data_IF_637397173650
#
_entry.id   IF_637397173650
#
_cell.length_a   1.000
_cell.length_b   1.000
_cell.length_c   1.000
_cell.angle_alpha   90.00
_cell.angle_beta   90.00
_cell.angle_gamma   90.00
#
_symmetry.space_group_name_H-M   'P 1'
#
loop_
_entity.id
_entity.type
_entity.pdbx_description
1 polymer ?
#
# COMPACT_ATOMS: atom_id res chain seq x y z
N UNK A 1 -41.50 -12.24 -14.48
CA UNK A 1 -40.35 -10.61 -14.43
C UNK A 1 -40.46 -10.68 -12.83
N UNK A 2 -39.77 -10.81 -11.81
CA UNK A 2 -39.40 -10.32 -10.29
C UNK A 2 -38.27 -10.95 -9.97
N UNK A 3 -37.41 -10.36 -10.17
CA UNK A 3 -36.65 -10.82 -8.22
C UNK A 3 -35.11 -10.23 -8.32
N UNK A 4 -34.96 -9.40 -7.76
CA UNK A 4 -33.93 -8.61 -7.35
C UNK A 4 -32.89 -9.76 -6.44
N UNK A 5 -31.84 -10.51 -6.93
CA UNK A 5 -30.49 -10.44 -5.89
C UNK A 5 -29.50 -9.70 -5.87
N UNK A 6 -29.18 -8.60 -5.17
CA UNK A 6 -28.22 -7.19 -5.36
C UNK A 6 -27.78 -7.76 -4.48
N UNK A 7 -26.62 -8.36 -4.58
CA UNK A 7 -25.22 -8.86 -4.07
C UNK A 7 -25.01 -7.52 -3.52
N UNK A 8 -24.39 -7.06 -2.71
CA UNK A 8 -24.05 -5.76 -1.91
C UNK A 8 -22.82 -6.33 -1.32
N UNK A 9 -22.00 -6.44 -2.66
CA UNK A 9 -20.36 -5.95 -2.78
C UNK A 9 -20.20 -4.07 -2.11
N UNK A 10 -19.73 -4.61 -0.24
CA UNK A 10 -19.55 -3.40 -0.23
C UNK A 10 -18.45 -2.57 -1.29
N UNK A 11 -18.88 -1.89 -2.49
CA UNK A 11 -17.90 -0.90 -3.00
C UNK A 11 -17.29 0.11 -2.08
N UNK A 12 -16.04 -0.25 -1.43
CA UNK A 12 -15.25 0.38 -0.77
C UNK A 12 -14.89 0.73 -2.08
N UNK A 13 -14.62 2.07 -2.58
CA UNK A 13 -14.02 2.55 -3.70
C UNK A 13 -12.36 2.36 -3.36
N UNK A 14 -12.30 1.58 -4.47
CA UNK A 14 -10.85 0.80 -3.89
C UNK A 14 -9.82 1.73 -5.40
N UNK A 15 -8.47 2.16 -4.89
CA UNK A 15 -8.10 2.88 -5.59
C UNK A 15 -7.84 2.92 -6.91
N UNK A 16 -8.34 4.34 -7.45
CA UNK A 16 -8.61 4.38 -8.97
C UNK A 16 -7.17 4.59 -9.70
N UNK A 17 -5.89 3.63 -9.18
CA UNK A 17 -4.61 4.41 -9.40
C UNK A 17 -4.01 3.08 -10.31
N UNK A 18 -3.36 2.78 -11.19
CA UNK A 18 -2.59 1.83 -11.71
C UNK A 18 -1.84 0.70 -10.92
N UNK A 19 -2.52 -0.36 -10.96
CA UNK A 19 -1.51 -1.42 -10.19
C UNK A 19 0.12 -1.94 -10.29
N UNK A 20 1.26 -1.40 -10.11
CA UNK A 20 1.97 -1.53 -10.22
C UNK A 20 2.89 -2.88 -10.41
N UNK A 21 2.01 -3.83 -9.30
CA UNK A 21 2.57 -5.18 -9.29
C UNK A 21 2.12 -5.62 -7.96
N UNK A 22 2.83 -7.48 -7.56
CA UNK A 22 2.64 -7.78 -6.49
C UNK A 22 3.89 -7.79 -5.79
N UNK A 23 4.35 -7.47 -4.31
CA UNK A 23 5.27 -7.59 -3.89
C UNK A 23 4.78 -8.65 -3.11
N UNK A 24 5.78 -9.36 -2.56
CA UNK A 24 5.75 -10.78 -1.58
C UNK A 24 6.94 -9.76 -0.08
N UNK A 25 5.76 -9.81 1.01
CA UNK A 25 6.82 -9.16 2.22
C UNK A 25 6.89 -10.68 2.85
N UNK A 26 8.59 -11.06 2.99
CA UNK A 26 8.79 -12.63 3.64
C UNK A 26 8.73 -12.66 5.03
N UNK A 27 8.68 -11.77 6.22
CA UNK A 27 8.71 -11.31 7.32
C UNK A 27 7.62 -10.89 7.95
N UNK A 28 7.03 -10.72 9.02
CA UNK A 28 6.18 -9.21 10.24
C UNK A 28 7.52 -7.93 9.98
N UNK A 29 6.55 -7.51 9.01
CA UNK A 29 7.36 -6.22 9.05
C UNK A 29 6.55 -5.43 10.17
N UNK A 30 7.37 -3.70 10.72
CA UNK A 30 6.40 -2.85 11.09
C UNK A 30 7.05 -1.50 10.11
N UNK A 31 6.30 -0.51 9.63
CA UNK A 31 6.13 0.66 9.22
C UNK A 31 5.41 1.64 9.90
N UNK A 32 6.40 2.70 10.14
CA UNK A 32 6.03 4.04 10.69
C UNK A 32 4.61 3.23 12.13
N UNK A 33 5.19 2.41 12.69
CA UNK A 33 3.83 1.73 13.78
C UNK A 33 2.80 1.26 12.94
N UNK A 34 2.89 0.44 11.86
CA UNK A 34 1.72 -0.40 11.35
C UNK A 34 2.47 -1.37 10.68
N UNK A 35 1.85 -2.57 11.21
CA UNK A 35 1.65 -4.04 11.02
C UNK A 35 1.78 -4.16 9.15
N UNK A 36 2.52 -5.05 9.13
CA UNK A 36 2.70 -5.23 7.57
C UNK A 36 3.35 -6.83 7.92
N UNK A 37 1.98 -7.63 8.25
CA UNK A 37 2.50 -9.35 8.46
C UNK A 37 2.64 -9.73 6.80
N UNK A 38 3.54 -10.94 6.91
CA UNK A 38 3.98 -11.16 5.63
C UNK A 38 2.99 -12.21 4.90
N UNK A 39 2.97 -12.15 3.58
CA UNK A 39 2.36 -11.99 2.50
C UNK A 39 2.49 -11.84 0.87
N UNK A 40 1.44 -11.87 0.10
CA UNK A 40 1.52 -10.82 -0.95
C UNK A 40 0.87 -8.89 -0.50
N UNK A 41 1.30 -8.44 -1.08
CA UNK A 41 0.51 -7.19 -1.42
C UNK A 41 0.63 -6.15 -2.52
N UNK A 42 0.00 -6.08 -2.98
CA UNK A 42 -0.55 -5.26 -4.36
C UNK A 42 0.14 -3.60 -3.94
N UNK A 43 0.48 -3.46 -4.84
CA UNK A 43 0.93 -1.35 -5.19
C UNK A 43 0.52 -0.87 -5.60
N UNK A 44 -0.24 0.27 -5.62
CA UNK A 44 -0.54 1.23 -6.81
C UNK A 44 0.13 2.62 -6.68
N UNK A 45 0.47 2.99 -7.41
CA UNK A 45 1.22 4.29 -7.34
C UNK A 45 0.19 5.70 -8.22
N UNK A 46 0.48 6.78 -7.61
CA UNK A 46 0.00 8.25 -8.28
C UNK A 46 0.99 8.71 -7.91
N UNK A 47 1.42 10.04 -8.94
CA UNK A 47 2.14 11.17 -9.36
C UNK A 47 4.03 10.48 -9.28
N UNK A 48 4.23 8.98 -9.19
CA UNK A 48 5.27 8.42 -9.13
C UNK A 48 5.22 7.04 -9.71
N UNK A 49 6.43 6.70 -10.25
CA UNK A 49 6.73 5.44 -11.22
C UNK A 49 6.85 4.04 -10.44
N UNK A 50 5.86 3.04 -11.15
CA UNK A 50 6.35 1.83 -10.65
C UNK A 50 7.60 1.37 -10.26
N UNK A 51 8.67 1.58 -11.04
CA UNK A 51 10.50 1.29 -10.83
C UNK A 51 10.96 1.97 -9.38
N UNK A 52 10.31 3.39 -9.02
CA UNK A 52 10.89 3.82 -7.92
C UNK A 52 10.20 2.99 -6.61
N UNK A 53 9.26 2.53 -6.57
CA UNK A 53 8.29 1.54 -5.71
C UNK A 53 8.46 0.00 -5.53
N UNK A 54 8.54 -0.51 -6.82
CA UNK A 54 9.04 -1.67 -6.63
C UNK A 54 10.43 -2.34 -6.60
N UNK A 55 10.50 -3.28 -6.72
CA UNK A 55 12.14 -4.21 -6.55
C UNK A 55 12.64 -4.04 -5.15
N UNK A 56 14.12 -5.03 -5.01
CA UNK A 56 14.87 -4.68 -3.91
C UNK A 56 15.58 -3.60 -3.12
N UNK A 57 15.21 -2.39 -4.27
CA UNK A 57 15.22 -1.20 -4.20
C UNK A 57 14.72 -0.29 -4.14
N UNK A 58 13.54 -1.26 -4.38
CA UNK A 58 12.84 0.24 -4.58
C UNK A 58 11.55 0.45 -3.06
N UNK A 59 10.87 1.88 -2.80
CA UNK A 59 11.07 2.56 -1.95
C UNK A 59 9.80 1.30 -0.97
N UNK A 60 8.85 0.53 -1.37
CA UNK A 60 8.15 -0.35 -0.13
C UNK A 60 9.42 -1.33 0.27
N UNK A 61 10.69 -2.06 -0.19
CA UNK A 61 11.42 -2.48 0.50
C UNK A 61 12.03 -1.43 1.39
N UNK A 62 12.69 -0.50 1.12
CA UNK A 62 13.29 0.07 2.01
C UNK A 62 12.77 0.73 3.24
N UNK A 63 11.26 0.65 3.03
CA UNK A 63 10.32 1.43 4.25
C UNK A 63 10.15 -0.21 4.87
N UNK A 64 9.98 -1.38 4.68
CA UNK A 64 9.94 -2.50 5.33
C UNK A 64 11.43 -2.48 6.08
N UNK A 65 12.37 -2.16 5.57
CA UNK A 65 13.81 -2.27 6.28
C UNK A 65 13.77 -1.43 7.37
N UNK A 66 13.37 -0.25 7.64
CA UNK A 66 13.30 0.28 8.86
C UNK A 66 12.51 -0.41 10.07
N UNK A 67 13.35 0.14 11.17
CA UNK A 67 12.74 -0.17 12.63
C UNK A 67 11.80 -0.04 13.01
N UNK A 68 10.83 -0.84 13.62
CA UNK A 68 9.58 -0.30 14.64
C UNK A 68 9.35 0.92 14.64
N UNK A 69 10.61 1.54 14.91
CA UNK A 69 10.45 3.26 15.88
C UNK A 69 11.05 4.06 15.08
N UNK A 70 11.36 4.07 13.84
CA UNK A 70 11.99 5.16 12.84
C UNK A 70 11.17 5.45 11.95
N UNK A 71 11.30 6.63 11.82
CA UNK A 71 10.44 7.45 10.99
C UNK A 71 10.68 7.07 9.46
N UNK A 72 10.18 7.14 8.83
CA UNK A 72 9.78 7.07 7.10
C UNK A 72 10.74 8.47 6.70
N UNK A 73 11.66 8.28 5.72
CA UNK A 73 12.68 8.60 5.13
C UNK A 73 11.82 10.05 4.60
N UNK A 74 12.33 11.34 4.66
CA UNK A 74 12.10 12.22 4.38
C UNK A 74 11.63 12.96 2.62
N UNK A 75 10.85 13.10 2.54
CA UNK A 75 9.52 13.60 2.58
C UNK A 75 8.47 13.11 3.05
N UNK A 76 8.60 11.68 3.11
CA UNK A 76 7.68 10.63 2.82
C UNK A 76 6.89 10.62 4.24
N UNK A 77 5.58 10.43 4.49
CA UNK A 77 4.77 9.87 5.38
C UNK A 77 3.60 8.54 5.48
N UNK A 78 3.23 8.26 6.23
CA UNK A 78 2.33 7.43 6.69
C UNK A 78 0.61 8.13 6.72
N UNK A 79 0.01 8.16 5.91
CA UNK A 79 -1.41 8.51 6.30
C UNK A 79 -2.12 7.48 7.37
N UNK A 80 -2.40 7.48 7.89
CA UNK A 80 -3.12 7.20 9.19
C UNK A 80 -4.66 6.92 9.44
N UNK A 81 -4.95 8.36 8.37
CA UNK A 81 -6.30 8.52 7.97
C UNK A 81 -6.94 7.71 6.91
N UNK A 82 -6.34 7.31 6.14
CA UNK A 82 -6.39 6.84 4.99
C UNK A 82 -7.62 6.03 4.98
N UNK A 83 -8.55 6.16 5.01
CA UNK A 83 -9.45 4.91 4.32
C UNK A 83 -9.15 3.68 3.29
N UNK A 84 -8.88 2.38 3.60
CA UNK A 84 -8.69 1.54 3.01
C UNK A 84 -7.05 1.01 2.87
N UNK A 85 -6.41 0.82 2.16
CA UNK A 85 -4.90 0.28 2.03
C UNK A 85 -4.40 1.44 2.65
N UNK A 86 -3.28 1.01 3.59
CA UNK A 86 -2.18 2.08 4.22
C UNK A 86 -1.09 2.69 3.24
N UNK A 87 -1.52 3.98 3.02
CA UNK A 87 -0.88 5.23 2.29
C UNK A 87 0.19 5.72 2.42
N UNK A 88 1.21 5.92 1.75
CA UNK A 88 2.33 6.34 1.62
C UNK A 88 2.37 7.71 0.89
N UNK A 89 2.48 8.65 1.22
CA UNK A 89 2.66 10.02 0.69
C UNK A 89 4.43 10.89 0.76
N UNK A 90 4.75 10.93 -0.43
CA UNK A 90 5.78 12.14 -0.61
C UNK A 90 5.07 13.71 -0.54
N UNK A 91 4.25 13.98 -1.21
CA UNK A 91 3.24 15.23 -1.58
C UNK A 91 1.88 14.70 -1.81
N UNK A 92 1.20 16.05 -1.94
CA UNK A 92 -0.15 16.20 -2.37
C UNK A 92 -0.53 15.24 -3.13
N UNK A 93 0.36 15.10 -4.48
CA UNK A 93 -0.29 13.88 -5.45
C UNK A 93 0.48 12.68 -5.74
N UNK A 94 1.27 12.45 -4.81
CA UNK A 94 2.80 11.98 -5.24
C UNK A 94 2.86 10.50 -3.87
N UNK A 95 2.71 9.23 -4.46
CA UNK A 95 2.83 8.51 -3.64
C UNK A 95 1.87 6.94 -3.70
N UNK A 96 2.41 6.13 -2.95
CA UNK A 96 2.11 4.90 -3.40
C UNK A 96 0.86 4.25 -2.43
N UNK A 97 -0.31 3.45 -2.52
CA UNK A 97 -0.86 2.51 -1.73
C UNK A 97 -0.18 0.87 -1.62
N UNK A 98 -0.51 0.57 -0.09
CA UNK A 98 0.44 -1.30 -0.31
C UNK A 98 -1.21 -1.82 0.08
N UNK A 99 -2.02 -3.08 -0.77
CA UNK A 99 -2.85 -3.51 -0.46
C UNK A 99 -2.53 -4.96 -0.02
N UNK A 100 -2.69 -5.96 0.99
CA UNK A 100 -2.59 -7.23 1.25
C UNK A 100 -3.56 -7.71 0.24
N UNK A 101 -3.16 -8.43 -0.70
CA UNK A 101 -4.18 -9.23 -1.36
C UNK A 101 -3.98 -10.86 -1.40
N UNK A 102 -3.11 -11.58 -0.24
CA UNK A 102 -3.00 -13.07 -0.07
C UNK A 102 -1.79 -13.31 1.04
N UNK A 103 -1.27 -14.53 1.29
CA UNK A 103 -0.42 -14.73 2.06
C UNK A 103 0.39 -16.01 1.10
#
# INVERSE_FOLDING_TARGET
>A
MLSCTKDGESQTAGPKTPACGIVQVLTDEVIAGVQFPKGKYQINVFGITCEEVMGEKGLFNQFLLLGDNDPLPAPWIYLKDAVGAPKFVKSTNEGFRVQRVGD
#
